data_IF_933563584231
#
_entry.id   IF_933563584231
#
_cell.length_a   1.000
_cell.length_b   1.000
_cell.length_c   1.000
_cell.angle_alpha   90.00
_cell.angle_beta   90.00
_cell.angle_gamma   90.00
#
_symmetry.space_group_name_H-M   'P 1'
#
loop_
_entity.id
_entity.type
_entity.pdbx_description
1 polymer ?
#
# COMPACT_ATOMS: atom_id res chain seq x y z
N UNK A 1 -17.04 9.49 -6.13
CA UNK A 1 -18.55 8.17 -6.25
C UNK A 1 -17.78 7.01 -6.95
N UNK A 2 -17.20 5.51 -5.99
CA UNK A 2 -17.18 4.44 -5.99
C UNK A 2 -17.40 3.87 -7.31
N UNK A 3 -16.49 3.16 -8.56
CA UNK A 3 -17.31 2.33 -9.54
C UNK A 3 -17.58 0.76 -8.67
N UNK A 4 -18.77 0.30 -8.82
CA UNK A 4 -19.12 -0.86 -8.37
C UNK A 4 -19.43 -1.89 -9.50
N UNK A 5 -19.38 -3.41 -9.24
CA UNK A 5 -19.69 -4.32 -10.28
C UNK A 5 -20.40 -5.43 -9.65
N UNK A 6 -21.02 -5.96 -10.52
CA UNK A 6 -21.50 -7.63 -10.42
C UNK A 6 -23.12 -7.15 -9.25
N UNK A 7 -22.47 -7.88 -7.80
CA UNK A 7 -23.35 -8.10 -6.82
C UNK A 7 -23.01 -6.72 -5.96
N UNK A 8 -21.89 -6.04 -6.14
CA UNK A 8 -21.81 -4.72 -5.33
C UNK A 8 -22.61 -3.62 -5.87
N UNK A 9 -22.75 -3.66 -7.30
CA UNK A 9 -23.84 -2.52 -7.98
C UNK A 9 -25.16 -2.67 -7.10
N UNK A 10 -25.68 -4.13 -7.33
CA UNK A 10 -26.90 -4.24 -6.97
C UNK A 10 -27.50 -4.19 -5.26
N UNK A 11 -25.94 -4.39 -4.78
CA UNK A 11 -26.60 -4.36 -3.54
C UNK A 11 -26.51 -2.26 -3.17
N UNK A 12 -25.68 -1.61 -3.78
CA UNK A 12 -25.49 -0.32 -4.07
C UNK A 12 -26.85 0.55 -4.36
N UNK A 13 -27.47 -0.33 -5.46
CA UNK A 13 -28.49 0.44 -5.90
C UNK A 13 -29.98 0.01 -5.75
N UNK A 14 -29.90 -1.19 -4.89
CA UNK A 14 -31.23 -1.67 -4.19
C UNK A 14 -31.38 -0.72 -2.89
N UNK A 15 -30.17 -0.54 -2.48
CA UNK A 15 -29.69 0.45 -0.93
C UNK A 15 -30.63 0.20 0.10
N UNK A 16 -30.82 -1.49 0.20
CA UNK A 16 -31.83 -1.99 0.96
C UNK A 16 -30.92 -1.81 2.75
N UNK A 17 -31.83 -0.98 3.57
CA UNK A 17 -31.76 -0.49 4.91
C UNK A 17 -30.33 0.46 4.86
N UNK A 18 -30.54 1.27 4.26
CA UNK A 18 -29.29 2.64 4.36
C UNK A 18 -28.13 2.02 4.18
N UNK A 19 -27.41 2.27 3.18
CA UNK A 19 -25.77 1.86 3.16
C UNK A 19 -24.49 3.12 2.75
N UNK A 20 -24.02 2.73 3.92
CA UNK A 20 -23.02 3.91 3.51
C UNK A 20 -21.51 3.67 2.89
N UNK A 21 -21.42 4.32 1.52
CA UNK A 21 -20.41 4.44 0.79
C UNK A 21 -19.42 5.41 1.53
N UNK A 22 -17.72 4.22 1.72
CA UNK A 22 -16.66 5.16 2.67
C UNK A 22 -15.63 4.68 2.18
N UNK A 23 -13.62 5.18 2.05
CA UNK A 23 -13.10 4.70 1.48
C UNK A 23 -12.57 3.12 2.19
N UNK A 24 -12.08 2.67 1.15
CA UNK A 24 -11.45 1.51 1.31
C UNK A 24 -10.59 1.21 2.93
N UNK A 25 -9.82 2.46 3.39
CA UNK A 25 -8.91 2.47 4.09
C UNK A 25 -9.24 3.32 5.01
N UNK A 26 -10.75 3.72 5.61
CA UNK A 26 -11.25 4.28 6.28
C UNK A 26 -12.39 3.58 7.46
N UNK A 27 -12.97 3.74 8.08
CA UNK A 27 -14.07 3.68 9.70
C UNK A 27 -13.66 1.96 9.31
N UNK A 28 -14.86 1.36 9.71
CA UNK A 28 -14.90 -0.36 9.96
C UNK A 28 -13.91 -1.01 8.69
N UNK A 29 -13.38 -0.36 7.39
CA UNK A 29 -13.22 -1.11 6.35
C UNK A 29 -11.25 -1.24 6.96
N UNK A 30 -10.55 -0.11 7.54
CA UNK A 30 -9.39 -0.31 8.13
C UNK A 30 -9.19 -0.98 9.34
N UNK A 31 -10.44 -1.66 9.90
CA UNK A 31 -10.02 -2.57 11.12
C UNK A 31 -9.97 -3.78 10.26
N UNK A 32 -11.26 -3.90 9.13
CA UNK A 32 -10.95 -5.41 8.42
C UNK A 32 -9.43 -5.57 7.68
N UNK A 33 -9.06 -4.33 6.84
CA UNK A 33 -7.86 -4.55 6.22
C UNK A 33 -6.73 -4.80 7.50
N UNK A 34 -6.65 -4.31 8.47
CA UNK A 34 -5.95 -4.51 10.23
C UNK A 34 -5.92 -6.06 10.20
N UNK A 35 -7.34 -6.44 10.39
CA UNK A 35 -7.17 -8.23 10.94
C UNK A 35 -7.18 -9.01 9.57
N UNK A 36 -7.19 -8.67 8.48
CA UNK A 36 -6.42 -9.95 7.40
C UNK A 36 -5.00 -9.76 6.96
N UNK A 37 -4.37 -11.32 7.94
CA UNK A 37 -3.33 -11.91 7.91
C UNK A 37 -2.60 -11.55 6.56
N UNK A 38 -2.14 -10.15 6.12
CA UNK A 38 -1.04 -10.37 5.56
C UNK A 38 0.24 -10.60 5.96
N UNK A 39 0.83 -11.61 5.55
CA UNK A 39 2.17 -12.06 6.24
C UNK A 39 2.93 -10.84 4.83
N UNK A 40 3.57 -10.01 5.18
CA UNK A 40 4.60 -9.26 4.50
C UNK A 40 5.86 -10.74 4.11
N UNK A 41 5.25 -11.44 3.33
CA UNK A 41 6.32 -12.36 3.31
C UNK A 41 7.99 -11.46 2.49
N UNK A 42 7.85 -11.01 1.99
CA UNK A 42 8.69 -9.50 0.97
C UNK A 42 9.20 -8.62 2.15
N UNK A 43 8.97 -8.88 3.11
CA UNK A 43 9.83 -7.76 4.52
C UNK A 43 11.05 -8.03 4.95
N UNK A 44 11.39 -9.23 4.58
CA UNK A 44 12.65 -9.54 4.58
C UNK A 44 13.86 -9.03 3.71
N UNK A 45 13.54 -9.19 2.54
CA UNK A 45 14.14 -8.86 1.22
C UNK A 45 14.48 -6.99 1.49
N UNK A 46 13.02 -6.02 2.71
CA UNK A 46 13.36 -4.88 3.09
C UNK A 46 14.25 -4.59 3.63
N UNK A 47 14.65 -5.56 4.67
CA UNK A 47 15.30 -5.51 5.86
C UNK A 47 16.38 -5.94 5.39
N UNK A 48 16.60 -6.42 4.62
CA UNK A 48 18.01 -6.84 4.08
C UNK A 48 18.49 -5.56 3.12
N UNK A 49 17.59 -5.39 2.64
CA UNK A 49 18.29 -3.74 1.67
C UNK A 49 18.74 -2.61 2.53
N UNK A 50 18.00 -2.85 3.44
CA UNK A 50 17.95 -1.52 4.64
C UNK A 50 19.26 -1.85 5.22
N UNK A 51 19.62 -2.86 5.54
CA UNK A 51 20.75 -3.23 6.50
C UNK A 51 22.00 -2.53 5.34
N UNK A 52 22.02 -2.86 4.36
CA UNK A 52 23.15 -2.38 3.69
C UNK A 52 23.20 -0.48 3.05
N UNK A 53 22.16 -0.24 3.49
CA UNK A 53 22.38 1.20 2.82
C UNK A 53 22.39 2.37 3.77
N UNK A 54 21.88 1.50 5.26
CA UNK A 54 21.74 2.69 5.93
C UNK A 54 19.86 2.74 7.01
N UNK A 55 20.16 3.48 7.84
CA UNK A 55 18.86 3.33 9.09
C UNK A 55 18.01 4.48 8.81
N UNK A 56 18.15 5.25 7.81
CA UNK A 56 16.60 6.45 7.18
C UNK A 56 16.02 5.56 6.67
N UNK A 57 14.87 5.38 7.00
CA UNK A 57 13.88 5.01 6.00
C UNK A 57 12.29 5.83 5.45
N UNK A 58 12.04 5.96 4.45
CA UNK A 58 10.90 6.55 4.34
C UNK A 58 9.69 5.88 3.63
N UNK A 59 8.86 5.22 4.27
CA UNK A 59 7.39 4.22 3.88
C UNK A 59 6.87 5.13 3.62
N UNK A 60 6.48 5.03 2.06
CA UNK A 60 5.07 5.44 1.92
C UNK A 60 3.75 4.81 1.42
N UNK A 61 2.72 5.57 1.90
CA UNK A 61 1.34 4.80 2.07
C UNK A 61 1.26 3.45 3.06
N UNK A 62 1.74 4.26 4.42
CA UNK A 62 2.47 3.11 5.50
C UNK A 62 1.07 2.22 6.70
N UNK A 63 -0.25 2.96 5.85
CA UNK A 63 -1.19 1.99 6.40
C UNK A 63 -1.14 2.45 8.06
N UNK A 64 -1.22 1.58 8.84
CA UNK A 64 -1.12 1.09 10.13
C UNK A 64 -0.16 1.26 10.75
N UNK A 65 1.27 1.08 9.69
CA UNK A 65 3.01 1.16 10.09
C UNK A 65 2.75 -0.52 10.21
N UNK A 66 1.57 -1.66 10.76
CA UNK A 66 2.18 -3.21 11.29
C UNK A 66 3.25 -3.85 10.49
N UNK A 67 2.74 -4.10 9.10
CA UNK A 67 3.06 -4.68 8.11
C UNK A 67 5.27 -4.30 7.73
N UNK A 68 5.36 -2.75 8.15
CA UNK A 68 6.67 -2.76 7.87
C UNK A 68 7.68 -1.41 8.31
N UNK A 69 6.93 -0.74 8.82
CA UNK A 69 7.21 0.80 9.63
C UNK A 69 7.71 0.18 10.96
N UNK A 70 6.85 -0.28 11.90
CA UNK A 70 7.01 -0.87 13.38
C UNK A 70 7.89 -2.76 12.84
N UNK A 71 7.77 -3.41 12.21
CA UNK A 71 8.93 -4.23 12.46
C UNK A 71 10.86 -3.79 12.13
N UNK A 72 10.34 -2.53 11.17
CA UNK A 72 11.45 -2.39 10.60
C UNK A 72 12.27 -1.53 12.06
N UNK A 73 11.53 -0.86 12.63
CA UNK A 73 11.91 -0.05 14.35
C UNK A 73 12.56 -0.65 14.91
N UNK A 74 11.92 -1.82 15.06
CA UNK A 74 12.29 -3.11 15.81
C UNK A 74 12.99 -3.57 15.91
N UNK A 75 13.82 -3.58 14.23
CA UNK A 75 15.50 -4.20 13.76
C UNK A 75 16.23 -2.89 13.89
N UNK A 76 16.08 -1.91 14.44
CA UNK A 76 16.51 -0.52 14.93
C UNK A 76 16.85 0.52 13.81
N UNK A 77 15.99 0.47 12.54
CA UNK A 77 15.94 1.84 12.03
C UNK A 77 14.91 2.48 12.10
N UNK A 78 15.29 3.88 12.07
CA UNK A 78 14.43 4.90 12.11
C UNK A 78 13.56 5.14 10.64
N UNK A 79 12.40 5.36 11.28
CA UNK A 79 11.64 5.00 10.20
C UNK A 79 10.20 6.20 9.98
N UNK A 80 10.15 7.47 8.71
CA UNK A 80 9.10 8.12 8.66
C UNK A 80 7.97 7.38 7.58
N UNK A 81 6.80 7.65 8.25
CA UNK A 81 5.68 6.63 7.63
C UNK A 81 5.10 8.06 6.94
N UNK A 82 4.19 7.87 5.42
CA UNK A 82 3.23 8.75 5.09
C UNK A 82 1.89 7.99 4.82
N UNK A 83 0.58 8.61 5.36
CA UNK A 83 -0.17 7.98 5.09
C UNK A 83 -1.33 9.02 5.23
N UNK A 84 -2.13 8.99 4.06
CA UNK A 84 -3.43 9.86 3.92
C UNK A 84 -4.89 9.06 4.84
N UNK A 85 -4.83 8.59 4.77
CA UNK A 85 -6.14 7.53 5.75
C UNK A 85 -5.61 8.16 7.11
N UNK A 86 -6.65 8.80 7.58
CA UNK A 86 -6.97 9.08 9.32
C UNK A 86 -6.96 8.13 9.75
N UNK A 87 -7.72 6.95 9.64
CA UNK A 87 -8.23 6.06 10.25
C UNK A 87 -6.79 5.08 10.39
N UNK A 88 -6.14 4.76 9.43
CA UNK A 88 -4.79 4.23 9.59
C UNK A 88 -4.05 4.72 10.29
N UNK A 89 -4.01 5.85 10.47
CA UNK A 89 -2.49 6.68 11.57
C UNK A 89 -3.34 6.70 12.62
N UNK A 90 -4.70 6.56 13.12
CA UNK A 90 -5.17 6.11 14.37
C UNK A 90 -5.01 4.55 14.66
N UNK A 91 -4.84 3.73 14.11
CA UNK A 91 -4.27 2.49 14.64
C UNK A 91 -3.49 2.34 14.04
N UNK A 92 -2.64 3.33 13.56
CA UNK A 92 -0.85 3.64 13.88
C UNK A 92 -0.73 3.78 15.61
N UNK A 93 -1.54 4.82 15.55
CA UNK A 93 -1.05 5.39 17.24
C UNK A 93 -1.16 4.05 17.94
N UNK A 94 -2.40 3.58 18.31
CA UNK A 94 -3.01 2.25 19.15
C UNK A 94 -2.01 1.13 18.95
N UNK A 95 -1.06 0.79 17.67
CA UNK A 95 0.21 0.11 18.21
C UNK A 95 1.01 0.90 18.67
N UNK A 96 1.23 1.64 18.31
CA UNK A 96 3.11 2.68 18.76
C UNK A 96 2.75 2.55 20.33
N UNK A 97 1.38 2.90 20.59
CA UNK A 97 1.38 2.75 22.39
C UNK A 97 1.77 1.60 23.16
N UNK A 98 1.74 0.84 22.56
CA UNK A 98 2.10 -0.76 23.11
C UNK A 98 3.38 -0.96 22.71
N UNK A 99 4.02 -0.18 22.07
CA UNK A 99 5.68 -0.64 21.65
C UNK A 99 6.24 -0.14 22.96
N UNK A 100 7.82 -0.36 23.11
CA UNK A 100 8.73 0.40 24.08
C UNK A 100 9.30 1.82 23.65
N UNK A 101 9.60 2.42 24.39
CA UNK A 101 9.87 3.83 24.14
C UNK A 101 11.45 3.80 23.39
N UNK A 102 11.79 2.76 23.14
CA UNK A 102 13.42 2.91 22.50
C UNK A 102 12.87 2.70 20.93
N UNK A 103 11.65 1.92 20.88
CA UNK A 103 11.05 1.14 19.56
C UNK A 103 10.17 2.46 18.68
N UNK A 104 9.29 3.32 19.87
CA UNK A 104 8.83 4.48 19.30
C UNK A 104 8.94 5.63 18.71
N UNK A 105 10.63 6.06 19.76
CA UNK A 105 11.59 7.24 19.32
C UNK A 105 12.11 7.03 17.94
N UNK A 106 11.67 5.93 17.48
CA UNK A 106 12.19 5.64 15.59
C UNK A 106 11.18 5.84 14.38
N UNK A 107 10.00 5.77 15.51
CA UNK A 107 9.04 5.90 14.52
C UNK A 107 7.79 7.34 14.60
N UNK A 108 7.92 7.85 12.91
CA UNK A 108 7.24 9.16 13.00
C UNK A 108 6.48 8.82 11.43
N UNK A 109 5.03 9.46 12.31
CA UNK A 109 3.97 9.16 10.71
C UNK A 109 3.81 10.68 10.53
N UNK A 110 3.03 11.11 9.11
CA UNK A 110 3.01 12.36 8.33
C UNK A 110 1.50 11.85 8.60
N UNK A 111 0.28 12.48 8.50
CA UNK A 111 -1.22 12.89 7.29
C UNK A 111 -0.45 13.58 6.24
N UNK A 112 -0.59 13.33 4.79
CA UNK A 112 -0.77 13.81 3.80
C UNK A 112 -1.05 13.08 2.75
N UNK A 113 -1.14 13.47 1.83
CA UNK A 113 -1.12 13.05 0.06
C UNK A 113 0.28 13.06 0.13
N UNK A 114 1.02 11.90 -0.59
CA UNK A 114 2.53 11.94 -1.14
C UNK A 114 2.64 12.65 -2.15
N UNK A 115 1.90 12.73 -3.30
CA UNK A 115 1.64 13.43 -4.25
C UNK A 115 1.87 14.88 -4.17
N UNK A 116 1.60 15.32 -2.82
CA UNK A 116 1.89 16.77 -2.34
C UNK A 116 2.92 17.01 -1.59
N UNK A 117 3.44 15.63 -0.48
CA UNK A 117 4.18 15.88 0.49
C UNK A 117 5.85 16.55 -0.04
N UNK A 118 6.41 17.33 0.80
CA UNK A 118 7.27 17.42 0.24
C UNK A 118 8.38 17.68 1.64
N UNK A 119 9.37 17.48 1.66
CA UNK A 119 11.28 17.44 2.29
C UNK A 119 12.00 17.50 1.66
N UNK A 120 12.79 18.51 3.20
CA UNK A 120 14.46 18.47 2.64
C UNK A 120 15.58 17.34 3.49
N UNK A 121 14.36 15.87 3.97
CA UNK A 121 14.71 14.83 4.78
C UNK A 121 15.22 14.29 3.68
N UNK A 122 16.72 13.56 3.59
CA UNK A 122 17.12 12.85 2.74
C UNK A 122 17.18 11.42 3.44
N UNK A 123 16.98 10.38 2.53
CA UNK A 123 16.72 8.71 3.47
C UNK A 123 17.42 8.10 2.82
N UNK A 124 18.23 6.70 3.39
CA UNK A 124 18.71 6.00 2.65
C UNK A 124 17.96 4.42 1.81
N UNK A 125 16.82 4.70 2.61
CA UNK A 125 15.59 3.51 1.77
C UNK A 125 14.27 4.32 1.72
N UNK A 126 13.44 4.31 0.33
CA UNK A 126 12.50 4.62 0.51
C UNK A 126 11.77 3.71 -0.34
N UNK A 127 10.77 3.69 0.62
CA UNK A 127 9.51 2.11 -0.11
C UNK A 127 8.51 2.25 -0.43
N UNK A 128 7.70 1.87 -1.53
CA UNK A 128 6.27 1.65 -1.49
C UNK A 128 5.95 0.18 -1.69
N UNK A 129 5.62 -0.62 -0.33
CA UNK A 129 5.32 -2.14 -0.34
C UNK A 129 3.95 -2.02 -0.51
N UNK A 130 3.84 -3.98 -0.42
CA UNK A 130 2.51 -4.06 -0.33
C UNK A 130 1.62 -4.06 -1.78
N UNK A 131 2.41 -3.91 -2.80
CA UNK A 131 1.93 -4.00 -4.04
C UNK A 131 0.95 -2.40 -4.19
N UNK A 132 1.31 -1.38 -3.46
CA UNK A 132 0.56 0.38 -3.55
C UNK A 132 0.81 0.66 -4.24
N UNK A 133 2.02 0.72 -5.11
CA UNK A 133 2.06 1.45 -6.50
C UNK A 133 0.52 1.36 -7.47
N UNK A 134 0.32 0.20 -7.29
CA UNK A 134 -1.27 0.17 -8.31
C UNK A 134 -2.53 1.37 -7.76
N UNK A 135 -2.31 1.62 -6.31
CA UNK A 135 -2.95 2.40 -6.25
C UNK A 135 -2.32 4.01 -6.82
N UNK A 136 -1.31 4.32 -6.62
CA UNK A 136 -0.56 5.57 -6.87
C UNK A 136 -0.47 5.73 -8.59
N UNK A 137 -0.27 4.77 -9.35
CA UNK A 137 0.23 4.78 -10.79
C UNK A 137 -1.13 5.35 -11.89
N UNK A 138 -2.29 5.29 -11.26
CA UNK A 138 -3.54 5.85 -12.25
C UNK A 138 -2.99 7.24 -12.92
N UNK A 139 -2.42 7.69 -12.86
CA UNK A 139 -1.99 8.79 -13.06
C UNK A 139 -0.51 8.92 -13.54
N UNK A 140 0.32 8.98 -14.56
CA UNK A 140 1.35 8.03 -14.82
C UNK A 140 2.11 10.14 -14.86
N UNK A 141 1.64 11.09 -15.31
CA UNK A 141 2.26 11.81 -14.71
C UNK A 141 3.09 12.48 -13.49
N UNK A 142 1.64 12.42 -12.46
CA UNK A 142 1.56 12.44 -11.39
C UNK A 142 2.90 11.50 -10.52
N UNK A 143 2.90 10.41 -11.14
CA UNK A 143 3.75 9.23 -10.60
C UNK A 143 4.84 9.39 -11.20
N UNK A 144 5.65 9.82 -12.35
CA UNK A 144 6.22 9.75 -12.64
C UNK A 144 7.29 11.34 -11.96
N UNK A 145 6.94 12.42 -11.54
CA UNK A 145 6.71 13.38 -10.35
C UNK A 145 7.14 13.18 -9.35
N UNK A 146 6.12 12.19 -9.02
CA UNK A 146 6.50 11.23 -7.21
C UNK A 146 8.16 10.99 -7.47
N UNK A 147 8.65 9.87 -8.24
CA UNK A 147 9.49 9.17 -8.76
C UNK A 147 10.39 10.21 -8.47
N UNK A 148 10.51 11.53 -9.16
CA UNK A 148 11.53 12.33 -9.33
C UNK A 148 11.82 13.16 -7.84
N UNK A 149 11.07 13.16 -7.16
CA UNK A 149 11.11 13.75 -5.97
C UNK A 149 11.42 12.21 -4.84
N UNK A 150 11.55 11.50 -5.26
CA UNK A 150 12.11 10.13 -4.37
C UNK A 150 13.39 10.31 -4.43
N UNK A 151 13.84 10.15 -5.87
CA UNK A 151 15.36 10.33 -6.24
C UNK A 151 15.89 11.81 -5.82
N UNK A 152 15.11 12.65 -5.48
CA UNK A 152 16.09 13.93 -4.73
C UNK A 152 15.97 14.01 -3.28
N UNK A 153 14.85 12.76 -2.15
CA UNK A 153 15.17 12.52 -1.38
C UNK A 153 15.75 11.38 -0.65
N UNK A 154 16.66 10.69 -1.55
CA UNK A 154 18.23 9.39 -1.62
C UNK A 154 18.75 10.42 -1.91
N UNK A 155 19.38 9.95 -0.48
CA UNK A 155 20.70 9.66 -0.07
C UNK A 155 21.47 9.45 -1.23
N UNK A 156 22.40 9.76 -1.43
CA UNK A 156 23.50 8.87 -2.82
C UNK A 156 24.01 7.51 -2.19
N UNK A 157 23.86 7.03 -2.99
CA UNK A 157 23.55 5.21 -3.00
C UNK A 157 22.78 4.71 -2.39
N UNK A 158 21.62 5.65 -1.95
CA UNK A 158 20.49 5.28 -0.98
C UNK A 158 19.24 4.77 -2.13
N UNK A 159 18.75 3.59 -1.67
CA UNK A 159 17.66 2.83 -2.90
C UNK A 159 16.10 3.33 -2.43
N UNK A 160 15.68 2.58 -4.07
CA UNK A 160 14.13 2.95 -3.59
C UNK A 160 13.83 1.50 -4.22
N UNK A 161 12.50 1.19 -3.57
CA UNK A 161 11.93 -0.10 -3.55
C UNK A 161 10.94 -0.09 -3.44
N UNK A 162 9.95 -0.69 -4.66
CA UNK A 162 8.21 -1.31 -4.60
C UNK A 162 7.91 -2.42 -5.26
N UNK A 163 6.82 -2.92 -5.07
CA UNK A 163 6.51 -4.20 -5.63
C UNK A 163 5.17 -4.12 -6.15
N UNK A 164 5.02 -4.90 -7.14
CA UNK A 164 3.68 -5.02 -7.80
C UNK A 164 3.29 -6.39 -8.14
N UNK A 165 2.29 -6.89 -8.59
CA UNK A 165 1.98 -8.11 -9.30
C UNK A 165 2.22 -8.37 -10.07
N UNK A 166 2.73 -9.70 -10.84
CA UNK A 166 2.65 -10.19 -12.17
C UNK A 166 1.96 -11.37 -12.50
N UNK A 167 1.45 -11.81 -11.59
CA UNK A 167 0.27 -13.06 -12.00
C UNK A 167 -0.76 -13.25 -12.17
N UNK A 168 -1.07 -12.09 -12.75
CA UNK A 168 -2.31 -11.07 -13.21
C UNK A 168 -2.09 -11.78 -14.57
N UNK A 169 -3.90 -12.87 -14.67
CA UNK A 169 -4.99 -13.27 -15.46
C UNK A 169 -4.11 -12.72 -17.27
N UNK A 170 -3.50 -13.88 -17.73
CA UNK A 170 -3.56 -13.10 -19.78
C UNK A 170 -4.92 -12.23 -20.16
N UNK A 171 -5.87 -12.94 -19.81
CA UNK A 171 -7.29 -13.24 -19.87
C UNK A 171 -7.89 -11.40 -20.15
N UNK A 172 -8.37 -11.11 -21.03
CA UNK A 172 -9.19 -9.56 -21.36
C UNK A 172 -9.62 -9.05 -19.29
N UNK A 173 -10.14 -9.74 -19.53
CA UNK A 173 -10.67 -9.68 -17.75
C UNK A 173 -10.91 -10.59 -17.06
N UNK A 174 -10.83 -10.13 -15.65
CA UNK A 174 -10.43 -11.09 -14.68
C UNK A 174 -11.41 -10.82 -13.45
N UNK A 175 -12.76 -11.32 -12.82
CA UNK A 175 -13.12 -11.64 -12.03
C UNK A 175 -12.86 -12.35 -10.77
N UNK A 176 -12.29 -11.92 -9.64
CA UNK A 176 -12.12 -12.96 -8.57
C UNK A 176 -12.96 -13.73 -8.06
N UNK A 177 -12.75 -14.96 -7.43
CA UNK A 177 -13.79 -15.56 -6.37
C UNK A 177 -14.08 -14.80 -5.51
N UNK A 178 -15.24 -14.57 -5.19
CA UNK A 178 -15.71 -13.71 -3.75
C UNK A 178 -14.89 -13.86 -2.65
N UNK A 179 -13.66 -13.30 -1.65
CA UNK A 179 -13.69 -13.79 -0.52
C UNK A 179 -14.47 -13.24 0.60
N UNK A 180 -15.19 -14.20 1.24
CA UNK A 180 -15.60 -13.81 2.80
C UNK A 180 -14.99 -13.88 3.74
N UNK A 181 -15.02 -13.28 4.95
CA UNK A 181 -14.60 -13.13 6.40
C UNK A 181 -15.48 -12.75 7.35
N UNK A 182 -15.73 -13.50 8.52
CA UNK A 182 -16.47 -13.64 9.81
C UNK A 182 -15.65 -12.58 11.08
N UNK A 183 -15.40 -11.85 11.61
CA UNK A 183 -15.09 -11.65 12.70
C UNK A 183 -16.01 -12.06 14.10
N UNK A 184 -15.90 -12.78 14.55
CA UNK A 184 -16.79 -12.68 16.22
C UNK A 184 -16.46 -11.94 17.53
N UNK A 185 -15.15 -11.85 17.22
CA UNK A 185 -14.80 -10.61 18.20
C UNK A 185 -14.58 -8.68 17.81
N UNK A 186 -14.62 -8.72 16.77
CA UNK A 186 -15.54 -7.44 16.06
C UNK A 186 -16.39 -8.15 14.89
N UNK A 187 -17.86 -8.10 15.60
CA UNK A 187 -18.55 -8.50 14.91
C UNK A 187 -18.85 -7.94 13.44
N UNK A 188 -18.45 -8.44 12.57
CA UNK A 188 -18.95 -7.97 11.45
C UNK A 188 -19.09 -9.32 10.30
N UNK A 189 -19.19 -8.83 8.89
CA UNK A 189 -19.16 -9.91 7.65
C UNK A 189 -18.96 -9.07 6.92
N UNK A 190 -18.24 -9.64 5.99
CA UNK A 190 -17.55 -9.43 5.19
C UNK A 190 -17.43 -9.92 3.50
N UNK A 191 -17.55 -9.22 2.34
CA UNK A 191 -17.56 -9.67 1.22
C UNK A 191 -16.48 -8.89 0.46
N UNK A 192 -15.70 -9.22 -0.51
CA UNK A 192 -14.37 -8.43 -1.32
C UNK A 192 -14.14 -9.05 -2.36
N UNK A 193 -14.69 -8.04 -3.59
CA UNK A 193 -14.22 -8.86 -5.17
C UNK A 193 -12.93 -8.03 -5.78
N UNK A 194 -12.65 -8.76 -6.56
CA UNK A 194 -11.73 -7.83 -7.78
C UNK A 194 -12.02 -8.49 -8.61
N UNK A 195 -12.13 -6.90 -9.46
CA UNK A 195 -12.47 -7.07 -11.01
C UNK A 195 -11.04 -6.35 -12.05
N UNK A 196 -10.71 -7.27 -13.01
CA UNK A 196 -9.79 -6.57 -13.61
C UNK A 196 -10.07 -6.40 -14.45
N UNK A 197 -9.60 -5.32 -15.71
CA UNK A 197 -10.10 -5.31 -17.15
C UNK A 197 -8.04 -5.26 -17.67
N UNK A 198 -7.49 -5.68 -17.86
CA UNK A 198 -6.43 -6.50 -18.53
C UNK A 198 -6.11 -5.44 -19.46
N UNK A 199 -6.78 -5.33 -20.57
CA UNK A 199 -7.24 -4.28 -21.93
C UNK A 199 -7.01 -2.77 -21.39
N UNK A 200 -7.73 -2.46 -20.81
CA UNK A 200 -7.56 -1.07 -20.61
C UNK A 200 -6.55 -0.58 -19.33
N UNK A 201 -5.75 -1.72 -18.70
CA UNK A 201 -4.99 -1.76 -17.52
C UNK A 201 -5.26 -1.10 -16.52
N UNK A 202 -6.68 -2.11 -15.88
CA UNK A 202 -7.34 -1.27 -15.03
C UNK A 202 -7.74 -2.26 -14.32
N UNK A 203 -8.17 -1.83 -12.53
CA UNK A 203 -8.52 -2.96 -11.53
C UNK A 203 -9.31 -2.30 -10.47
N UNK A 204 -10.45 -3.17 -9.99
CA UNK A 204 -11.39 -2.40 -8.71
C UNK A 204 -11.60 -3.37 -8.27
N UNK A 205 -11.48 -3.23 -6.77
CA UNK A 205 -12.13 -3.91 -5.46
C UNK A 205 -13.14 -3.43 -5.16
N UNK A 206 -14.23 -4.17 -4.77
CA UNK A 206 -15.71 -3.98 -4.12
C UNK A 206 -15.69 -4.69 -2.90
N UNK A 207 -15.54 -3.87 -1.79
CA UNK A 207 -15.95 -4.40 -0.58
C UNK A 207 -17.24 -4.35 0.20
N UNK A 208 -17.90 -5.03 0.95
CA UNK A 208 -19.14 -4.82 1.27
C UNK A 208 -19.11 -5.47 2.74
N UNK A 209 -19.37 -4.07 3.97
CA UNK A 209 -19.32 -4.90 5.31
C UNK A 209 -21.04 -4.69 6.00
N UNK A 210 -21.03 -5.82 6.60
CA UNK A 210 -22.31 -5.57 7.60
C UNK A 210 -21.77 -5.67 9.49
N UNK A 211 -21.72 -4.72 10.19
CA UNK A 211 -21.51 -4.42 11.64
C UNK A 211 -22.53 -4.09 12.39
N UNK A 212 -22.07 -4.28 13.82
CA UNK A 212 -23.35 -3.98 14.71
C UNK A 212 -22.26 -2.71 15.64
N UNK A 213 -22.84 -1.28 15.42
CA UNK A 213 -22.46 -0.50 15.98
C UNK A 213 -23.28 0.26 17.12
N UNK A 214 -23.26 0.74 18.35
CA UNK A 214 -24.04 0.49 19.30
C UNK A 214 -25.29 -0.47 19.41
N UNK A 215 -25.67 -1.17 19.18
CA UNK A 215 -26.00 -2.01 18.98
C UNK A 215 -27.14 -2.09 17.71
N UNK A 216 -26.93 -1.28 17.06
CA UNK A 216 -27.39 -1.12 15.62
C UNK A 216 -26.83 -1.41 14.72
N UNK A 217 -27.44 -2.42 13.76
CA UNK A 217 -26.87 -2.98 12.62
C UNK A 217 -26.27 -1.95 10.93
N UNK A 218 -25.32 -1.73 11.11
CA UNK A 218 -24.91 -1.06 9.81
C UNK A 218 -24.17 -1.40 8.45
N UNK A 219 -24.18 -1.17 7.82
CA UNK A 219 -24.03 -1.39 6.49
C UNK A 219 -22.96 -0.49 5.66
N UNK A 220 -21.92 -1.25 5.49
CA UNK A 220 -21.02 0.24 4.40
C UNK A 220 -20.33 -0.62 3.21
N UNK A 221 -20.13 0.35 1.98
CA UNK A 221 -19.94 -0.42 0.67
C UNK A 221 -18.39 0.83 0.17
N UNK A 222 -17.48 0.19 0.38
CA UNK A 222 -16.30 0.45 -0.44
C UNK A 222 -15.86 -0.10 -1.94
N UNK A 223 -15.32 1.15 -2.93
CA UNK A 223 -14.48 0.69 -3.80
C UNK A 223 -12.92 1.64 -4.36
N UNK A 224 -12.12 0.70 -4.64
CA UNK A 224 -10.69 1.13 -5.09
C UNK A 224 -10.49 0.71 -6.15
N UNK A 225 -10.15 1.93 -7.40
CA UNK A 225 -9.38 1.66 -8.54
C UNK A 225 -8.14 1.54 -8.07
N UNK A 226 -7.86 0.40 -8.63
CA UNK A 226 -6.15 0.30 -9.71
C UNK A 226 -5.11 0.39 -10.61
N UNK A 227 -4.61 0.58 -10.73
CA UNK A 227 -3.71 0.57 -12.10
C UNK A 227 -3.22 -0.82 -11.95
N UNK A 228 -3.29 -1.90 -12.98
CA UNK A 228 -2.48 -3.06 -13.79
C UNK A 228 -0.97 -2.64 -14.04
N UNK A 229 0.42 -3.00 -12.82
CA UNK A 229 1.49 -2.52 -13.02
C UNK A 229 1.92 -3.51 -13.84
N UNK A 230 2.58 -3.34 -15.18
CA UNK A 230 3.42 -4.07 -16.08
C UNK A 230 4.80 -3.71 -16.24
N UNK A 231 5.37 -4.31 -16.49
CA UNK A 231 7.03 -4.20 -16.63
C UNK A 231 7.30 -2.99 -17.92
N UNK A 232 6.73 -2.66 -18.57
CA UNK A 232 6.20 -1.88 -20.09
C UNK A 232 6.12 -0.34 -19.03
N UNK A 233 5.31 -0.49 -18.02
CA UNK A 233 4.80 1.15 -17.33
C UNK A 233 5.85 1.13 -16.03
N UNK A 234 6.25 0.31 -15.73
CA UNK A 234 7.26 0.88 -15.11
C UNK A 234 8.65 1.31 -15.98
N UNK A 235 8.79 0.59 -16.52
CA UNK A 235 9.89 1.42 -17.42
C UNK A 235 9.95 2.91 -17.75
N UNK A 236 8.94 2.87 -18.28
CA UNK A 236 7.75 4.29 -18.59
C UNK A 236 8.15 5.21 -17.21
N UNK A 237 8.05 5.00 -16.37
CA UNK A 237 7.59 5.81 -15.05
C UNK A 237 9.25 5.73 -14.72
N UNK A 238 10.18 5.28 -14.94
CA UNK A 238 12.06 5.43 -14.52
C UNK A 238 12.32 6.31 -15.72
N UNK A 239 11.60 6.34 -16.61
CA UNK A 239 12.36 7.27 -18.10
C UNK A 239 12.71 8.58 -17.56
N UNK A 240 13.96 9.00 -18.19
CA UNK A 240 14.26 10.32 -17.35
C UNK A 240 14.52 10.50 -16.42
N UNK A 241 14.99 9.05 -15.30
CA UNK A 241 15.20 9.58 -13.98
C UNK A 241 16.63 8.46 -13.56
N UNK A 242 17.56 9.26 -13.25
CA UNK A 242 18.94 8.33 -13.18
C UNK A 242 18.90 7.45 -12.11
N UNK A 243 18.08 6.59 -12.30
CA UNK A 243 17.64 5.34 -11.38
C UNK A 243 19.03 4.26 -12.09
N UNK A 244 19.49 3.65 -11.23
CA UNK A 244 20.10 2.52 -11.48
C UNK A 244 19.50 1.17 -11.15
N UNK A 245 18.99 0.00 -11.73
CA UNK A 245 18.39 -1.11 -11.20
C UNK A 245 19.15 -1.76 -10.39
N UNK A 246 19.06 -1.91 -9.38
CA UNK A 246 20.24 -2.74 -8.03
C UNK A 246 19.64 -4.10 -8.08
N UNK A 247 18.65 -4.55 -8.14
CA UNK A 247 18.25 -6.20 -8.37
C UNK A 247 16.66 -6.53 -8.57
N UNK A 248 16.29 -7.35 -8.34
CA UNK A 248 14.98 -7.66 -8.44
C UNK A 248 14.88 -9.24 -7.87
N UNK A 249 13.58 -9.41 -7.08
CA UNK A 249 13.05 -10.45 -6.40
C UNK A 249 12.00 -10.60 -6.80
N UNK A 250 11.66 -12.58 -7.19
CA UNK A 250 10.20 -12.50 -7.28
C UNK A 250 10.31 -13.19 -5.81
N UNK A 251 8.73 -12.70 -5.54
CA UNK A 251 8.01 -13.02 -4.24
C UNK A 251 7.03 -13.95 -4.30
N UNK A 252 7.08 -15.51 -3.96
CA UNK A 252 5.73 -16.41 -4.34
C UNK A 252 4.81 -16.12 -2.72
N UNK A 253 3.80 -15.59 -3.47
CA UNK A 253 2.97 -14.75 -1.94
C UNK A 253 1.51 -16.08 -2.19
N UNK A 254 1.10 -16.07 -1.16
CA UNK A 254 -0.26 -17.40 -1.00
C UNK A 254 -1.14 -17.11 -2.27
N UNK A 255 -1.96 -15.84 -2.39
CA UNK A 255 -2.60 -15.81 -3.75
C UNK A 255 -2.04 -14.61 -4.27
N UNK A 256 -0.73 -14.86 -4.45
CA UNK A 256 -0.13 -13.54 -5.71
C UNK A 256 1.21 -14.01 -5.42
N UNK A 257 1.86 -13.73 -7.18
CA UNK A 257 3.16 -13.89 -7.75
C UNK A 257 3.28 -12.52 -7.74
N UNK A 258 4.68 -11.72 -6.95
CA UNK A 258 4.94 -9.75 -6.53
C UNK A 258 6.60 -10.36 -7.01
N UNK A 259 6.94 -8.99 -7.92
CA UNK A 259 7.59 -8.52 -8.10
C UNK A 259 8.71 -6.93 -7.50
N UNK A 260 9.58 -7.42 -6.67
CA UNK A 260 9.87 -6.55 -5.81
C UNK A 260 11.10 -5.94 -6.88
N UNK A 261 11.24 -4.49 -7.24
CA UNK A 261 12.07 -3.79 -7.67
C UNK A 261 12.88 -3.07 -6.86
N UNK A 262 14.27 -3.49 -7.54
CA UNK A 262 15.11 -2.20 -6.00
C UNK A 262 16.08 -1.37 -7.17
N UNK A 263 16.11 -0.09 -7.29
CA UNK A 263 16.58 1.40 -7.42
C UNK A 263 17.72 1.82 -6.49
N UNK A 264 18.64 1.98 -7.15
CA UNK A 264 19.81 2.53 -6.40
C UNK A 264 19.89 3.84 -7.36
N UNK A 265 20.28 5.03 -6.02
CA UNK A 265 20.79 6.16 -6.73
C UNK A 265 22.27 6.40 -6.29
N UNK A 266 22.88 7.11 -7.65
CA UNK A 266 23.95 6.79 -8.25
C UNK A 266 24.78 7.36 -6.79
N UNK A 267 26.04 7.26 -6.82
CA UNK A 267 27.55 7.70 -5.88
C UNK A 267 27.72 9.29 -6.31
N UNK A 268 27.34 10.26 -6.30
CA UNK A 268 28.15 11.02 -7.58
C UNK A 268 29.78 10.99 -6.63
N UNK A 269 30.33 10.73 -7.79
CA UNK A 269 31.99 10.20 -8.03
C UNK A 269 32.47 12.00 -7.72
N UNK A 270 33.06 12.77 -6.47
CA UNK A 270 33.38 14.00 -6.41
C UNK A 270 35.39 13.52 -7.46
N UNK A 271 34.95 14.34 -8.52
CA UNK A 271 36.38 14.52 -9.37
C UNK A 271 37.17 15.53 -8.63
#
# INVERSE_FOLDING_TARGET
MGQFYGIFQDIKELNMGGITEIGIYEGIFSNVYANMKNSAQELDYYIENAFCVGKSILEIACGDGGNYMIPMAKKGFEVDGIEISKSMISRFYEKQNRLSEKVKNRLNIYNADIFEYETEKQYDLITIPSTTICLLADDEVRTKNLFRKIYKWLKPGGRFMFDYRVDQSLTSEFISPIFSEVDKKMPYVMFMQEFNNIIAGRGIVNMYVETMENGEPKKYIASSNKKIITDSLVKNLLQEIDFQLHNTYMVEMKNAKVKLIVLEKEIEKNE
#
